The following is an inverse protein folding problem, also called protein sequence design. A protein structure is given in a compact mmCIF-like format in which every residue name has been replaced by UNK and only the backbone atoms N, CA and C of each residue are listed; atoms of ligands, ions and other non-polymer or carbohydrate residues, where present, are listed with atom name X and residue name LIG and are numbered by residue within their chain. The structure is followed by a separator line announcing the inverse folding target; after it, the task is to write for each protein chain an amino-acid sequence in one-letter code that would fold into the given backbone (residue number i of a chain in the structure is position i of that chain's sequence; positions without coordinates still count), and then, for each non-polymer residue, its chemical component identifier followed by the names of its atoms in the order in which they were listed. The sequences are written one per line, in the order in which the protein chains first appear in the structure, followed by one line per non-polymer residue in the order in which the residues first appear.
data_IF_775509544513
#
_entry.id   IF_775509544513
#
_cell.length_a   1.000
_cell.length_b   1.000
_cell.length_c   1.000
_cell.angle_alpha   90.00
_cell.angle_beta   90.00
_cell.angle_gamma   90.00
#
_symmetry.space_group_name_H-M   'P 1'
#
loop_
_entity.id
_entity.type
_entity.pdbx_description
1 polymer ?
#
# COMPACT_ATOMS: atom_id res chain seq x y z
N UNK A 1 13.35 -40.98 -60.39
CA UNK A 1 14.37 -41.49 -60.16
C UNK A 1 15.14 -40.40 -59.18
N UNK A 2 15.25 -40.94 -58.31
CA UNK A 2 16.84 -42.07 -57.18
C UNK A 2 16.63 -41.73 -55.78
N UNK A 3 16.08 -42.95 -55.00
CA UNK A 3 16.26 -43.02 -54.03
C UNK A 3 17.02 -43.03 -53.06
N UNK A 4 16.33 -43.31 -51.84
CA UNK A 4 16.65 -43.40 -50.63
C UNK A 4 17.85 -44.11 -50.28
N UNK A 5 18.60 -43.13 -49.16
CA UNK A 5 19.53 -43.87 -48.20
C UNK A 5 18.87 -43.62 -46.49
N UNK A 6 17.89 -44.55 -45.89
CA UNK A 6 17.96 -44.55 -44.28
C UNK A 6 19.29 -45.42 -43.90
N UNK A 7 20.04 -44.59 -42.92
CA UNK A 7 20.61 -45.35 -41.70
C UNK A 7 20.81 -44.29 -40.49
N UNK A 8 20.45 -44.81 -39.30
CA UNK A 8 21.09 -44.98 -38.25
C UNK A 8 21.10 -43.46 -37.61
N UNK A 9 20.17 -42.90 -36.90
CA UNK A 9 19.74 -42.37 -35.72
C UNK A 9 18.73 -42.34 -34.41
N UNK A 10 18.50 -43.39 -34.98
CA UNK A 10 17.46 -44.36 -33.17
C UNK A 10 18.17 -45.00 -32.65
N UNK A 11 19.22 -45.25 -32.13
CA UNK A 11 20.43 -45.47 -30.91
C UNK A 11 20.75 -44.91 -30.19
N UNK A 12 20.90 -43.39 -30.13
CA UNK A 12 21.49 -42.49 -29.42
C UNK A 12 20.05 -41.84 -28.45
N UNK A 13 18.89 -41.75 -29.28
CA UNK A 13 17.76 -41.37 -29.09
C UNK A 13 17.31 -42.19 -27.55
N UNK A 14 17.40 -43.55 -27.87
CA UNK A 14 16.86 -44.54 -26.84
C UNK A 14 18.17 -44.48 -25.30
N UNK A 15 19.35 -44.06 -25.74
CA UNK A 15 19.87 -44.59 -24.39
C UNK A 15 20.24 -42.98 -23.75
N UNK A 16 20.06 -42.26 -24.63
CA UNK A 16 19.36 -40.98 -23.73
C UNK A 16 18.40 -40.46 -22.70
N UNK A 17 17.37 -41.52 -23.33
CA UNK A 17 15.99 -41.35 -22.14
C UNK A 17 16.44 -42.26 -21.13
N UNK A 18 17.19 -43.54 -21.40
CA UNK A 18 17.21 -44.32 -20.48
C UNK A 18 18.51 -43.96 -19.33
N UNK A 19 19.05 -42.75 -19.53
CA UNK A 19 20.04 -42.05 -19.00
C UNK A 19 19.27 -41.49 -17.91
N UNK A 20 17.99 -40.35 -18.58
CA UNK A 20 17.38 -40.05 -18.27
C UNK A 20 16.29 -39.83 -16.52
N UNK A 21 15.79 -41.19 -17.31
CA UNK A 21 14.79 -41.70 -16.14
C UNK A 21 15.92 -42.64 -15.14
N UNK A 22 17.17 -42.98 -15.12
CA UNK A 22 18.13 -43.17 -14.11
C UNK A 22 18.23 -42.29 -13.12
N UNK A 23 18.75 -40.88 -13.62
CA UNK A 23 19.29 -40.24 -12.56
C UNK A 23 17.84 -38.82 -12.15
N UNK A 24 16.62 -39.48 -12.67
CA UNK A 24 14.98 -39.25 -11.87
C UNK A 24 15.10 -39.51 -11.04
N UNK A 25 15.15 -41.19 -11.33
CA UNK A 25 15.37 -42.30 -10.14
C UNK A 25 16.23 -42.10 -8.89
N UNK A 26 17.29 -41.79 -9.34
CA UNK A 26 18.42 -41.53 -8.08
C UNK A 26 17.80 -40.03 -7.41
N UNK A 27 17.33 -39.38 -8.13
CA UNK A 27 17.13 -37.77 -7.63
C UNK A 27 16.14 -38.31 -6.36
N UNK A 28 14.97 -38.90 -7.23
CA UNK A 28 13.54 -39.19 -6.23
C UNK A 28 13.82 -40.38 -5.02
N UNK A 29 15.27 -40.63 -5.03
CA UNK A 29 15.23 -42.02 -4.10
C UNK A 29 16.27 -40.58 -2.76
N UNK A 30 16.86 -40.18 -3.38
CA UNK A 30 17.59 -38.56 -2.29
C UNK A 30 16.77 -38.00 -1.99
N UNK A 31 15.54 -37.12 -3.01
CA UNK A 31 14.44 -36.52 -1.78
C UNK A 31 13.77 -37.36 -1.14
N UNK A 32 13.72 -38.30 -1.44
CA UNK A 32 12.51 -39.26 -0.47
C UNK A 32 13.38 -40.27 0.57
N UNK A 33 14.52 -39.85 0.29
CA UNK A 33 15.14 -40.32 2.24
C UNK A 33 15.79 -38.87 3.01
N UNK A 34 16.02 -38.10 1.90
CA UNK A 34 16.14 -36.45 2.97
C UNK A 34 14.55 -36.54 3.76
N UNK A 35 13.47 -36.51 3.39
CA UNK A 35 11.94 -36.09 3.60
C UNK A 35 12.34 -37.41 4.74
N UNK A 36 12.67 -38.43 5.14
CA UNK A 36 12.25 -39.44 6.00
C UNK A 36 13.23 -39.17 7.02
N UNK A 37 14.23 -38.65 6.74
CA UNK A 37 15.52 -38.10 7.96
C UNK A 37 14.61 -37.25 8.38
N UNK A 38 14.16 -35.89 7.15
CA UNK A 38 13.31 -34.90 8.34
C UNK A 38 12.32 -35.26 9.12
N UNK A 39 11.43 -36.23 8.95
CA UNK A 39 10.02 -37.08 9.21
C UNK A 39 10.77 -37.47 10.09
N UNK A 40 11.93 -38.24 10.74
CA UNK A 40 12.34 -38.97 11.80
C UNK A 40 13.09 -37.86 12.80
N UNK A 41 13.25 -36.71 12.13
CA UNK A 41 13.91 -35.80 13.85
C UNK A 41 12.47 -35.41 13.76
N UNK A 42 11.73 -34.60 13.23
CA UNK A 42 10.52 -33.71 13.63
C UNK A 42 9.79 -35.15 14.90
N UNK A 43 10.06 -36.16 14.68
CA UNK A 43 8.98 -37.08 14.93
C UNK A 43 9.94 -36.99 16.52
N UNK A 44 10.91 -36.94 16.38
CA UNK A 44 11.71 -37.16 18.01
C UNK A 44 11.72 -36.19 18.94
N UNK A 45 11.09 -35.39 19.35
CA UNK A 45 10.31 -34.37 19.90
C UNK A 45 8.91 -34.27 20.11
N UNK A 46 8.08 -35.46 20.54
CA UNK A 46 7.04 -35.07 20.83
C UNK A 46 7.26 -35.40 22.34
N UNK A 47 6.89 -34.10 22.89
CA UNK A 47 6.65 -34.05 24.55
C UNK A 47 5.50 -35.61 24.85
N UNK A 48 6.76 -36.39 25.86
CA UNK A 48 5.55 -36.97 26.25
C UNK A 48 4.31 -36.56 26.67
N UNK A 49 3.28 -37.76 26.44
CA UNK A 49 2.16 -37.21 27.52
C UNK A 49 1.80 -36.53 28.87
N UNK A 50 1.99 -35.32 29.10
CA UNK A 50 1.87 -34.96 30.68
C UNK A 50 0.90 -36.02 31.41
N UNK A 51 1.12 -36.96 32.59
CA UNK A 51 0.40 -37.60 33.19
C UNK A 51 -0.79 -36.61 33.89
N UNK A 52 -1.91 -37.06 34.10
CA UNK A 52 -3.27 -36.62 34.32
C UNK A 52 -3.22 -35.45 35.66
N UNK A 53 -3.17 -34.43 35.61
CA UNK A 53 -3.00 -33.35 36.72
C UNK A 53 -3.92 -33.01 37.54
N UNK A 54 -4.19 -32.87 38.58
CA UNK A 54 -4.87 -32.67 39.51
C UNK A 54 -5.80 -31.71 39.31
N UNK A 55 -7.64 -31.25 39.53
CA UNK A 55 -8.21 -30.23 39.12
C UNK A 55 -7.92 -28.86 39.63
N UNK A 56 -7.12 -28.93 40.48
CA UNK A 56 -6.65 -27.83 41.36
C UNK A 56 -5.43 -26.54 40.17
N UNK A 57 -4.88 -28.01 39.13
CA UNK A 57 -3.47 -27.29 38.56
C UNK A 57 -3.98 -26.94 37.18
N UNK A 58 -5.37 -26.96 36.47
CA UNK A 58 -5.97 -26.89 35.22
C UNK A 58 -6.04 -25.59 34.71
N UNK A 59 -6.24 -24.67 35.56
CA UNK A 59 -6.49 -22.73 35.67
C UNK A 59 -4.79 -22.59 35.31
N UNK A 60 -3.33 -22.75 36.15
CA UNK A 60 -2.53 -22.65 35.94
C UNK A 60 -1.95 -23.18 34.98
N UNK A 61 -2.02 -24.40 34.48
CA UNK A 61 -1.29 -24.65 33.13
C UNK A 61 -2.28 -24.37 32.02
N UNK A 62 -3.33 -24.08 31.87
CA UNK A 62 -3.91 -23.26 30.91
C UNK A 62 -3.30 -21.88 30.76
N UNK A 63 -3.23 -21.13 31.72
CA UNK A 63 -2.63 -19.90 31.95
C UNK A 63 -1.38 -19.93 31.20
N UNK A 64 -0.76 -20.78 31.90
CA UNK A 64 0.72 -21.11 31.11
C UNK A 64 0.73 -21.61 29.95
N UNK A 65 -0.08 -22.04 29.36
CA UNK A 65 -0.11 -22.82 27.73
C UNK A 65 -0.38 -21.65 26.71
N UNK A 66 -1.40 -20.31 27.62
CA UNK A 66 -1.63 -19.26 27.06
C UNK A 66 -0.94 -18.81 27.14
N UNK A 67 0.46 -18.56 27.76
CA UNK A 67 1.49 -17.44 28.16
C UNK A 67 2.63 -18.10 27.04
N UNK A 68 2.81 -19.25 26.95
CA UNK A 68 3.51 -19.94 25.47
C UNK A 68 2.98 -19.67 24.04
N UNK A 69 1.81 -19.82 24.08
CA UNK A 69 1.55 -19.59 22.61
C UNK A 69 1.08 -17.89 22.25
N UNK A 70 1.42 -17.05 23.26
CA UNK A 70 1.37 -15.40 22.79
C UNK A 70 2.41 -15.68 22.27
N UNK A 71 2.34 -14.51 20.88
CA UNK A 71 3.20 -14.14 20.39
C UNK A 71 4.17 -12.81 21.41
N UNK A 72 5.14 -13.56 21.58
CA UNK A 72 6.04 -12.64 22.56
C UNK A 72 6.53 -11.24 21.48
N UNK A 73 5.71 -10.39 21.69
CA UNK A 73 6.37 -9.17 20.67
C UNK A 73 7.48 -8.67 21.21
N UNK A 74 8.54 -8.44 20.79
CA UNK A 74 10.00 -8.33 21.26
C UNK A 74 9.58 -7.00 21.84
N UNK A 75 9.05 -6.21 21.75
CA UNK A 75 8.86 -4.86 22.73
C UNK A 75 7.27 -4.63 23.58
N UNK A 76 7.33 -5.02 24.16
CA UNK A 76 6.09 -4.67 25.36
C UNK A 76 5.27 -3.68 24.74
N UNK A 77 3.57 -3.56 24.56
CA UNK A 77 3.42 -2.60 24.49
C UNK A 77 2.39 -2.06 25.41
N UNK A 78 2.15 -0.75 25.61
CA UNK A 78 1.16 -0.38 26.77
C UNK A 78 -0.43 -0.49 26.51
N UNK A 79 -0.94 -1.11 27.06
CA UNK A 79 -2.34 -1.26 26.80
C UNK A 79 -2.97 0.04 27.89
N UNK A 80 -3.93 1.08 27.65
CA UNK A 80 -4.60 1.79 28.64
C UNK A 80 -6.32 1.47 28.54
N UNK A 81 -7.19 1.41 29.32
CA UNK A 81 -8.63 1.75 29.24
C UNK A 81 -8.90 2.89 29.64
N UNK A 82 -8.29 4.53 29.01
CA UNK A 82 -8.42 5.83 29.70
C UNK A 82 -8.91 6.60 28.72
N UNK A 83 -9.95 6.09 27.57
CA UNK A 83 -10.86 7.05 26.74
C UNK A 83 -11.14 8.20 27.89
N UNK A 84 -11.35 9.05 27.78
CA UNK A 84 -12.23 10.18 28.31
C UNK A 84 -12.93 10.78 27.59
N UNK A 85 -12.98 10.47 26.28
CA UNK A 85 -14.62 11.46 25.27
C UNK A 85 -13.79 11.17 23.88
N UNK A 86 -15.19 11.20 23.09
CA UNK A 86 -14.56 10.52 21.26
C UNK A 86 -15.54 12.05 20.90
N UNK A 87 -14.97 13.01 19.95
CA UNK A 87 -15.05 14.03 19.30
C UNK A 87 -14.58 13.71 18.07
N UNK A 88 -16.14 13.70 16.74
CA UNK A 88 -16.07 13.12 15.84
C UNK A 88 -15.43 12.10 15.84
N UNK A 89 -14.44 12.04 14.45
CA UNK A 89 -13.22 11.19 14.18
C UNK A 89 -12.05 11.03 15.14
N UNK A 90 -11.62 11.65 16.32
CA UNK A 90 -10.76 12.26 17.63
C UNK A 90 -11.11 11.04 18.57
N UNK A 91 -10.55 10.60 19.05
CA UNK A 91 -10.16 9.63 20.62
C UNK A 91 -9.51 10.76 21.46
N UNK A 92 -9.80 10.78 22.89
CA UNK A 92 -9.71 11.48 23.54
C UNK A 92 -8.60 10.77 25.09
N UNK A 93 -7.34 10.53 25.05
CA UNK A 93 -7.19 9.23 25.58
C UNK A 93 -6.98 10.35 27.33
N UNK A 94 -6.83 9.61 28.48
CA UNK A 94 -5.75 10.51 29.33
C UNK A 94 -5.51 9.62 30.00
N UNK A 95 -4.46 10.25 31.13
CA UNK A 95 -3.13 9.62 31.54
C UNK A 95 -2.55 8.46 31.13
N UNK A 96 -1.54 8.74 29.61
CA UNK A 96 -0.99 8.26 29.11
C UNK A 96 0.21 8.47 29.07
N UNK A 97 1.38 7.37 30.00
CA UNK A 97 2.74 7.86 29.70
C UNK A 97 3.69 7.48 28.25
N UNK A 98 4.06 8.34 28.25
CA UNK A 98 5.20 8.88 26.85
C UNK A 98 4.56 8.59 25.38
N UNK A 99 3.37 8.77 25.31
CA UNK A 99 2.70 8.96 24.01
C UNK A 99 3.95 9.76 22.97
N UNK A 100 4.23 9.25 21.91
CA UNK A 100 4.73 9.58 20.90
C UNK A 100 4.17 10.11 19.89
N UNK A 101 5.03 11.35 19.25
CA UNK A 101 3.63 12.30 17.97
C UNK A 101 3.55 11.14 17.01
N UNK A 102 2.50 10.84 15.89
CA UNK A 102 2.59 10.22 14.90
C UNK A 102 2.04 8.55 15.27
N UNK A 103 2.23 8.43 16.56
CA UNK A 103 2.62 6.83 17.04
C UNK A 103 1.28 6.09 16.58
N UNK A 104 1.23 4.70 15.70
CA UNK A 104 -0.11 4.23 15.42
C UNK A 104 -0.67 3.22 17.09
N UNK A 105 -1.78 4.03 17.10
CA UNK A 105 -2.78 3.05 18.19
C UNK A 105 -3.83 2.33 18.25
N UNK A 106 -3.77 1.20 18.54
CA UNK A 106 -5.08 -0.25 17.82
C UNK A 106 -5.83 -0.20 18.86
N UNK A 107 -7.02 0.45 18.66
CA UNK A 107 -8.39 0.26 19.40
C UNK A 107 -8.83 -0.79 19.50
N UNK A 108 -8.94 -1.74 20.71
CA UNK A 108 -10.04 -2.77 20.73
C UNK A 108 -11.00 -2.45 21.62
N UNK A 109 -12.35 -2.55 20.48
CA UNK A 109 -14.08 -2.38 20.92
C UNK A 109 -14.04 -3.04 21.87
N UNK A 110 -15.60 -3.39 22.65
CA UNK A 110 -16.02 -4.07 23.59
C UNK A 110 -16.30 -5.35 22.72
N UNK A 111 -16.66 -5.53 21.40
CA UNK A 111 -17.16 -6.41 20.26
C UNK A 111 -16.16 -7.16 19.86
N UNK A 112 -14.73 -6.68 20.19
CA UNK A 112 -13.25 -7.80 19.70
C UNK A 112 -12.77 -6.96 18.39
N UNK A 113 -13.70 -5.93 18.06
CA UNK A 113 -13.27 -5.13 16.84
C UNK A 113 -12.07 -4.53 16.97
N UNK A 114 -11.16 -4.63 16.15
CA UNK A 114 -9.43 -3.55 16.07
C UNK A 114 -9.82 -2.85 15.24
N UNK A 115 -9.45 -1.57 15.54
CA UNK A 115 -9.44 -0.09 14.91
C UNK A 115 -7.92 0.39 15.27
N UNK A 116 -7.74 0.51 14.18
CA UNK A 116 -6.13 1.66 14.05
C UNK A 116 -6.45 3.23 14.70
N UNK A 117 -5.42 3.83 14.54
CA UNK A 117 -5.44 4.92 14.41
C UNK A 117 -4.13 5.60 14.91
N UNK A 118 -4.16 7.29 14.99
CA UNK A 118 -2.61 7.48 14.96
C UNK A 118 -3.08 8.80 15.57
N UNK A 119 -1.81 9.35 17.03
CA UNK A 119 -1.82 10.29 17.34
C UNK A 119 -0.98 11.34 16.58
N UNK A 120 -2.52 12.66 17.24
CA UNK A 120 -2.20 13.32 16.29
C UNK A 120 -1.53 15.00 17.32
N UNK A 121 -1.78 14.70 18.61
CA UNK A 121 -1.59 15.67 19.33
C UNK A 121 -1.42 14.99 21.19
N UNK A 122 0.04 15.82 21.51
CA UNK A 122 0.29 15.25 23.12
C UNK A 122 0.31 16.14 23.87
N UNK A 123 -0.50 16.42 24.82
CA UNK A 123 -0.37 17.41 25.51
C UNK A 123 -0.52 17.33 27.25
N UNK A 124 0.61 17.16 27.49
CA UNK A 124 0.75 16.43 28.68
C UNK A 124 0.88 14.64 29.10
N UNK A 125 -0.08 14.71 29.90
CA UNK A 125 -1.15 13.11 29.94
C UNK A 125 -1.61 12.58 29.16
N UNK A 126 -2.57 13.56 28.03
CA UNK A 126 -3.67 13.68 27.13
C UNK A 126 -3.03 13.48 26.00
N UNK A 127 -3.41 12.53 25.16
CA UNK A 127 -3.38 11.93 23.90
C UNK A 127 -4.49 12.19 23.05
N UNK A 128 -4.33 12.95 22.11
CA UNK A 128 -5.67 12.71 20.57
C UNK A 128 -5.34 12.08 19.71
N UNK A 129 -6.08 11.02 19.63
CA UNK A 129 -5.79 10.13 19.00
C UNK A 129 -7.21 10.04 17.55
N UNK A 130 -6.65 10.39 16.33
CA UNK A 130 -7.38 10.07 15.44
C UNK A 130 -7.28 8.68 14.55
N UNK A 131 -9.15 8.41 14.38
CA UNK A 131 -9.08 6.72 14.09
C UNK A 131 -9.25 6.68 12.92
N UNK A 132 -8.95 6.08 11.84
CA UNK A 132 -8.80 5.73 10.70
C UNK A 132 -10.47 5.02 10.04
N UNK A 133 -10.61 4.22 10.99
CA UNK A 133 -12.60 3.36 10.60
C UNK A 133 -13.03 4.08 11.19
N UNK A 134 -13.42 5.35 11.75
CA UNK A 134 -14.42 5.80 12.20
C UNK A 134 -14.33 5.72 13.33
N UNK A 135 -15.39 6.50 14.62
CA UNK A 135 -15.35 6.57 16.08
C UNK A 135 -16.65 5.82 16.40
N UNK A 136 -17.89 5.30 15.80
CA UNK A 136 -18.73 4.66 15.97
C UNK A 136 -18.60 3.59 16.63
N UNK A 137 -19.14 3.42 17.73
CA UNK A 137 -19.34 2.33 18.98
C UNK A 137 -17.94 2.31 19.59
N UNK A 138 -17.26 3.25 19.95
CA UNK A 138 -16.23 3.40 20.95
C UNK A 138 -16.76 3.69 22.13
N UNK A 139 -16.93 2.80 22.92
CA UNK A 139 -17.41 3.11 24.64
C UNK A 139 -16.50 3.24 25.46
N UNK A 140 -16.11 4.49 26.04
CA UNK A 140 -15.07 5.59 26.98
C UNK A 140 -14.59 3.92 28.09
N UNK A 141 -15.27 3.29 28.60
CA UNK A 141 -15.00 2.69 29.81
C UNK A 141 -14.40 0.99 29.55
N UNK A 142 -15.28 0.32 27.96
CA UNK A 142 -14.69 -0.88 27.73
C UNK A 142 -13.70 -0.78 26.59
N UNK A 143 -13.48 -0.09 25.80
CA UNK A 143 -12.32 0.48 25.04
C UNK A 143 -10.83 0.18 25.56
N UNK A 144 -10.33 -0.20 24.69
CA UNK A 144 -8.89 -0.64 25.20
C UNK A 144 -7.89 -0.07 23.93
N UNK A 145 -6.87 0.60 24.37
CA UNK A 145 -6.44 1.46 23.71
C UNK A 145 -4.37 0.66 23.83
N UNK A 146 -3.88 0.32 22.62
CA UNK A 146 -2.65 -0.53 22.70
C UNK A 146 -1.71 0.73 22.07
N UNK A 147 -0.77 1.16 22.62
CA UNK A 147 0.57 1.93 21.86
C UNK A 147 1.17 1.03 21.08
N UNK A 148 1.35 1.21 19.69
CA UNK A 148 2.81 0.82 19.15
C UNK A 148 3.89 0.63 19.04
N UNK A 149 4.39 1.68 20.05
CA UNK A 149 5.60 2.69 19.96
C UNK A 149 5.75 3.01 18.18
N UNK A 150 5.22 2.59 17.28
CA UNK A 150 6.41 2.97 15.47
C UNK A 150 4.89 3.71 14.87
N UNK A 151 5.23 4.64 14.35
CA UNK A 151 5.31 5.42 13.43
C UNK A 151 3.88 4.71 12.22
N UNK A 152 2.74 5.16 11.54
CA UNK A 152 2.27 4.55 10.29
C UNK A 152 3.36 4.17 9.29
N UNK A 153 3.29 2.58 9.38
CA UNK A 153 4.12 2.77 7.75
C UNK A 153 3.26 1.08 6.59
N UNK A 154 3.32 1.45 6.00
CA UNK A 154 2.74 0.59 4.62
C UNK A 154 3.84 -0.66 3.83
N UNK A 155 3.38 -0.96 3.84
CA UNK A 155 4.14 -2.74 3.51
C UNK A 155 4.18 -1.96 1.78
N UNK A 156 5.13 -2.59 1.06
CA UNK A 156 5.26 -2.46 -0.24
C UNK A 156 5.75 -3.52 -0.82
N UNK A 157 5.61 -3.73 -1.82
CA UNK A 157 5.62 -4.58 -3.26
C UNK A 157 5.46 -4.29 -4.46
N UNK A 158 6.29 -5.18 -5.28
CA UNK A 158 5.91 -5.01 -6.62
C UNK A 158 4.57 -5.85 -7.30
N UNK A 159 4.29 -6.49 -6.30
CA UNK A 159 3.01 -7.14 -6.19
C UNK A 159 2.17 -6.37 -6.08
N UNK A 160 1.83 -4.97 -6.13
CA UNK A 160 0.89 -4.29 -5.50
C UNK A 160 0.15 -3.83 -7.32
N UNK A 161 1.02 -3.99 -8.55
CA UNK A 161 0.42 -3.51 -9.69
C UNK A 161 -0.75 -4.53 -10.32
N UNK A 162 -1.85 -3.91 -10.52
CA UNK A 162 -2.83 -5.34 -10.85
C UNK A 162 -3.94 -5.19 -9.73
N UNK A 163 -3.26 -4.41 -8.43
CA UNK A 163 -4.84 -4.48 -7.74
C UNK A 163 -5.26 -3.63 -7.30
N UNK A 164 -6.14 -3.62 -6.39
CA UNK A 164 -7.31 -2.42 -6.31
C UNK A 164 -7.07 -2.71 -4.43
N UNK A 165 -6.80 -1.69 -3.66
CA UNK A 165 -7.08 -1.07 -2.76
C UNK A 165 -7.82 -0.29 -1.63
N UNK A 166 -8.34 -0.25 -0.51
CA UNK A 166 -9.22 1.31 0.09
C UNK A 166 -8.25 2.47 0.11
N UNK A 167 -9.08 2.67 0.84
CA UNK A 167 -8.57 4.67 1.57
C UNK A 167 -7.41 3.85 2.62
N UNK A 168 -7.40 3.02 3.35
CA UNK A 168 -6.23 2.56 3.91
C UNK A 168 -5.51 1.76 3.67
N UNK A 169 -5.14 1.22 2.58
CA UNK A 169 -4.24 0.32 1.61
C UNK A 169 -4.78 -1.13 2.15
N UNK A 170 -5.59 -1.39 2.82
CA UNK A 170 -6.48 -2.74 2.75
C UNK A 170 -6.52 -2.98 1.05
N UNK A 171 -6.55 -4.62 0.54
CA UNK A 171 -7.06 -4.98 -0.26
C UNK A 171 -8.31 -4.97 -0.12
N UNK A 172 -9.01 -4.61 -1.61
CA UNK A 172 -10.55 -4.99 -1.77
C UNK A 172 -11.11 -5.82 -2.74
N UNK A 173 -10.03 -6.39 -3.90
CA UNK A 173 -10.17 -7.33 -4.99
C UNK A 173 -10.44 -8.84 -4.40
N UNK A 174 -10.39 -9.00 -3.27
CA UNK A 174 -10.37 -10.06 -2.86
C UNK A 174 -9.10 -11.40 -2.85
N UNK A 175 -8.20 -10.31 -3.38
CA UNK A 175 -6.81 -11.42 -3.24
C UNK A 175 -5.99 -11.41 -1.99
N UNK A 176 -5.24 -12.03 -1.86
CA UNK A 176 -4.37 -11.94 -0.42
C UNK A 176 -3.76 -10.78 0.38
N UNK A 177 -3.48 -10.64 1.43
CA UNK A 177 -2.63 -9.96 1.84
C UNK A 177 -1.04 -8.84 0.89
N UNK A 178 -0.58 -8.26 1.03
CA UNK A 178 0.29 -7.50 -0.04
C UNK A 178 1.24 -8.78 0.56
N UNK A 179 2.08 -9.05 0.60
CA UNK A 179 3.85 -10.01 1.09
C UNK A 179 4.63 -8.92 0.83
N UNK A 180 4.87 -8.27 2.01
CA UNK A 180 5.33 -7.08 2.04
C UNK A 180 7.11 -7.19 1.73
N UNK A 181 7.93 -6.59 0.72
CA UNK A 181 9.17 -6.39 0.56
C UNK A 181 9.97 -5.42 1.68
N UNK A 182 9.18 -4.77 1.95
CA UNK A 182 9.71 -3.23 2.78
C UNK A 182 8.33 -2.77 3.53
N UNK A 183 8.61 -1.56 4.50
CA UNK A 183 7.69 -1.07 5.21
C UNK A 183 8.04 0.49 5.56
N UNK A 184 7.72 1.20 4.67
CA UNK A 184 7.72 2.72 3.83
C UNK A 184 7.21 3.36 4.84
N UNK A 185 7.06 4.77 5.31
CA UNK A 185 6.85 5.45 5.97
C UNK A 185 5.90 6.31 5.16
N UNK A 186 4.25 6.35 5.18
CA UNK A 186 3.35 6.95 4.78
C UNK A 186 4.03 8.70 4.32
N UNK A 187 4.65 9.16 4.95
CA UNK A 187 5.17 10.90 4.89
C UNK A 187 6.20 10.71 3.49
N UNK A 188 6.71 9.73 3.57
CA UNK A 188 7.42 9.36 2.05
C UNK A 188 9.13 9.82 2.71
N UNK A 189 9.97 10.34 1.91
CA UNK A 189 11.68 10.66 2.19
C UNK A 189 11.98 12.04 1.40
N UNK A 190 12.12 12.77 2.01
CA UNK A 190 12.12 14.26 1.64
C UNK A 190 12.95 14.18 0.37
N UNK A 191 13.03 14.52 -0.47
CA UNK A 191 14.16 15.03 -2.00
C UNK A 191 15.10 15.96 -1.72
N UNK A 192 16.40 16.01 -1.69
CA UNK A 192 16.70 17.16 -1.33
C UNK A 192 16.89 18.06 -2.66
N UNK A 193 16.57 19.44 -2.75
CA UNK A 193 16.63 20.10 -3.61
C UNK A 193 18.07 20.27 -4.58
N UNK A 194 19.06 19.88 -4.30
CA UNK A 194 20.08 19.88 -5.74
C UNK A 194 20.37 18.51 -6.49
N UNK A 195 19.61 17.74 -5.53
CA UNK A 195 19.63 16.09 -6.19
C UNK A 195 18.34 15.92 -7.42
N UNK A 196 17.47 17.04 -7.51
CA UNK A 196 16.45 17.15 -8.48
C UNK A 196 17.20 17.37 -10.16
N UNK A 197 16.82 16.41 -10.73
CA UNK A 197 16.87 16.82 -12.51
C UNK A 197 16.16 17.45 -13.02
N UNK A 198 16.07 18.44 -13.71
CA UNK A 198 14.85 19.04 -14.17
C UNK A 198 14.42 17.79 -15.40
N UNK A 199 13.24 17.60 -15.43
CA UNK A 199 12.31 17.18 -16.61
C UNK A 199 12.90 17.45 -18.15
N UNK A 200 13.13 16.20 -18.82
CA UNK A 200 13.80 16.26 -20.08
C UNK A 200 13.07 15.60 -21.39
N UNK A 201 11.97 14.35 -20.75
CA UNK A 201 11.30 13.30 -21.28
C UNK A 201 10.10 13.80 -21.27
N UNK A 202 9.61 13.28 -22.37
CA UNK A 202 8.15 13.28 -22.81
C UNK A 202 7.66 12.24 -21.48
N UNK A 203 6.41 11.88 -21.05
CA UNK A 203 5.68 11.36 -21.00
C UNK A 203 3.92 11.39 -21.83
N UNK A 204 4.24 10.20 -22.76
CA UNK A 204 2.99 10.20 -23.71
C UNK A 204 1.56 10.07 -23.48
N UNK A 205 0.38 10.52 -22.85
CA UNK A 205 -0.63 10.38 -23.06
C UNK A 205 -1.59 10.25 -23.58
N UNK A 206 -1.51 10.03 -25.06
CA UNK A 206 -2.44 9.86 -26.10
C UNK A 206 -3.83 10.88 -26.05
N UNK A 207 -3.20 11.97 -25.40
CA UNK A 207 -4.31 12.98 -25.71
C UNK A 207 -3.26 13.96 -26.60
N UNK A 208 -4.24 14.56 -27.70
CA UNK A 208 -3.44 15.00 -28.52
C UNK A 208 -3.08 16.81 -28.25
N UNK A 209 -4.26 16.87 -27.66
CA UNK A 209 -3.98 18.57 -26.85
C UNK A 209 -3.14 18.69 -25.75
N UNK A 210 -3.24 17.84 -24.95
CA UNK A 210 -1.85 17.50 -23.57
C UNK A 210 -0.74 17.29 -24.66
N UNK A 211 -0.47 16.32 -25.20
CA UNK A 211 0.96 15.89 -26.42
C UNK A 211 1.26 16.83 -26.87
N UNK A 212 1.19 18.13 -27.44
CA UNK A 212 1.11 18.59 -28.48
C UNK A 212 1.61 20.31 -27.82
N UNK A 213 0.42 21.06 -27.02
CA UNK A 213 0.21 21.84 -26.29
C UNK A 213 1.37 21.85 -25.02
N UNK A 214 0.63 21.05 -24.26
CA UNK A 214 1.34 21.25 -22.89
C UNK A 214 1.93 19.73 -22.20
N UNK A 215 3.01 19.45 -22.97
CA UNK A 215 3.71 18.21 -22.87
C UNK A 215 3.91 18.05 -21.40
N UNK A 216 3.69 16.53 -20.96
CA UNK A 216 3.97 16.42 -19.41
C UNK A 216 4.89 15.90 -19.92
N UNK A 217 5.78 16.10 -19.01
CA UNK A 217 7.48 15.70 -18.71
C UNK A 217 7.51 14.76 -17.69
N UNK A 218 8.64 13.43 -17.61
CA UNK A 218 8.75 12.56 -16.19
C UNK A 218 9.75 13.49 -14.89
N UNK A 219 8.80 13.10 -13.99
CA UNK A 219 9.46 13.74 -12.78
C UNK A 219 8.33 15.18 -12.65
N UNK A 220 7.63 15.99 -13.68
CA UNK A 220 6.98 17.11 -13.35
C UNK A 220 5.82 16.94 -12.54
N UNK A 221 4.91 17.67 -12.25
CA UNK A 221 3.32 17.91 -11.70
C UNK A 221 2.86 18.96 -11.97
N UNK A 222 1.66 18.43 -12.79
CA UNK A 222 1.03 19.69 -13.62
C UNK A 222 -0.48 19.15 -13.41
N UNK A 223 -1.30 19.96 -12.63
CA UNK A 223 -2.85 20.05 -12.35
C UNK A 223 -3.72 19.80 -13.52
N UNK A 224 -5.00 19.27 -13.15
CA UNK A 224 -5.83 19.53 -14.36
C UNK A 224 -6.80 19.89 -13.85
N UNK A 225 -7.58 20.94 -13.41
CA UNK A 225 -8.88 22.49 -13.47
C UNK A 225 -9.14 21.72 -13.76
N UNK A 226 -10.82 21.74 -13.06
CA UNK A 226 -11.93 21.23 -13.68
C UNK A 226 -12.94 21.76 -12.80
N UNK A 227 -14.23 21.92 -13.24
CA UNK A 227 -15.31 22.41 -12.63
C UNK A 227 -15.91 20.95 -12.62
N UNK A 228 -17.41 21.10 -11.91
CA UNK A 228 -18.38 20.07 -11.84
C UNK A 228 -19.14 20.12 -13.32
N UNK A 229 -19.43 18.94 -13.74
CA UNK A 229 -20.14 18.63 -15.37
C UNK A 229 -19.15 18.37 -16.43
N UNK A 230 -17.52 18.63 -15.91
CA UNK A 230 -17.05 18.33 -16.78
C UNK A 230 -16.19 17.08 -16.83
N UNK A 231 -15.80 16.54 -18.19
CA UNK A 231 -15.41 15.03 -18.32
C UNK A 231 -14.18 14.89 -17.58
N UNK A 232 -13.43 15.17 -16.58
CA UNK A 232 -12.59 15.35 -16.16
C UNK A 232 -11.87 13.82 -15.56
N UNK A 233 -12.74 12.99 -15.27
CA UNK A 233 -12.72 11.57 -14.83
C UNK A 233 -12.38 10.59 -16.28
N UNK A 234 -12.54 11.16 -17.25
CA UNK A 234 -13.18 10.55 -18.41
C UNK A 234 -11.39 10.98 -19.07
N UNK A 235 -11.13 11.35 -18.69
CA UNK A 235 -9.83 12.06 -18.84
C UNK A 235 -8.53 11.27 -18.31
N UNK A 236 -8.94 11.07 -17.24
CA UNK A 236 -8.18 10.76 -16.31
C UNK A 236 -8.13 8.87 -16.46
N UNK A 237 -9.13 8.72 -16.85
CA UNK A 237 -9.14 7.33 -17.44
C UNK A 237 -8.58 6.92 -18.17
N UNK A 238 -8.76 7.60 -19.75
CA UNK A 238 -8.07 7.96 -20.88
C UNK A 238 -6.10 8.09 -20.79
N UNK A 239 -6.09 8.53 -19.53
CA UNK A 239 -4.46 8.89 -19.80
C UNK A 239 -4.38 7.70 -19.03
N UNK A 240 -4.85 7.01 -18.04
CA UNK A 240 -4.65 5.85 -17.58
C UNK A 240 -4.28 4.61 -18.38
N UNK A 241 -5.24 4.54 -19.37
CA UNK A 241 -5.43 3.73 -20.24
C UNK A 241 -4.29 3.48 -21.85
N UNK A 242 -3.78 4.61 -22.02
CA UNK A 242 -2.87 5.33 -22.85
C UNK A 242 -1.68 5.51 -22.72
N UNK A 243 -1.27 6.09 -21.70
CA UNK A 243 -0.08 6.78 -20.75
C UNK A 243 1.20 5.72 -21.44
N UNK A 244 2.45 5.84 -21.95
CA UNK A 244 3.48 5.18 -22.06
C UNK A 244 4.84 5.95 -21.86
N UNK A 245 5.90 5.71 -22.43
CA UNK A 245 7.27 6.12 -22.50
C UNK A 245 6.96 6.23 -23.88
N UNK A 246 7.62 7.28 -24.55
CA UNK A 246 8.03 7.63 -25.93
C UNK A 246 9.43 6.72 -26.04
N UNK A 247 9.34 5.98 -27.18
CA UNK A 247 9.94 4.85 -27.16
C UNK A 247 11.36 5.65 -28.61
N UNK A 248 12.81 5.57 -27.92
CA UNK A 248 13.52 6.20 -29.31
C UNK A 248 13.70 5.33 -30.28
N UNK A 249 13.75 5.80 -31.17
CA UNK A 249 13.88 4.93 -32.58
C UNK A 249 14.60 3.87 -32.36
N UNK A 250 16.04 3.81 -31.66
CA UNK A 250 17.00 2.57 -31.71
C UNK A 250 15.90 1.79 -30.85
N UNK A 251 15.51 2.01 -30.00
CA UNK A 251 14.93 0.60 -28.87
C UNK A 251 13.46 0.18 -29.48
N UNK A 252 13.19 0.32 -30.98
CA UNK A 252 12.01 -0.39 -32.02
C UNK A 252 12.46 -2.07 -31.40
N UNK A 253 13.37 -2.32 -31.59
CA UNK A 253 13.81 -3.64 -31.11
C UNK A 253 14.27 -4.33 -29.82
N UNK A 254 13.77 -3.30 -28.96
CA UNK A 254 14.16 -4.02 -27.68
C UNK A 254 12.67 -4.11 -27.03
N UNK A 255 12.16 -5.56 -26.75
CA UNK A 255 11.07 -6.26 -26.59
C UNK A 255 11.36 -6.23 -24.95
N UNK A 256 12.01 -5.40 -23.82
CA UNK A 256 12.05 -5.32 -22.67
C UNK A 256 10.67 -4.25 -22.29
N UNK A 257 10.30 -5.20 -21.30
CA UNK A 257 9.14 -4.50 -20.59
C UNK A 257 9.22 -3.01 -20.42
N UNK A 258 8.23 -2.08 -20.45
CA UNK A 258 7.96 -1.01 -20.47
C UNK A 258 8.44 -0.83 -18.93
N UNK A 259 9.32 0.08 -18.20
CA UNK A 259 9.65 0.39 -17.09
C UNK A 259 8.17 1.26 -16.47
N UNK A 260 7.28 1.24 -16.77
CA UNK A 260 6.55 2.30 -16.62
C UNK A 260 5.45 1.56 -15.54
N UNK A 261 5.13 2.43 -14.83
CA UNK A 261 3.75 2.01 -13.72
C UNK A 261 2.88 3.52 -13.37
N UNK A 262 1.11 3.03 -13.05
CA UNK A 262 0.80 3.98 -13.24
C UNK A 262 0.03 3.56 -11.58
N UNK A 263 -0.07 4.42 -10.60
CA UNK A 263 -0.51 4.78 -9.43
C UNK A 263 -1.98 5.86 -9.77
N UNK A 264 -2.99 5.11 -9.52
CA UNK A 264 -4.23 5.96 -9.14
C UNK A 264 -4.98 5.82 -8.42
N UNK A 265 -4.87 7.24 -7.53
CA UNK A 265 -5.70 7.37 -6.19
C UNK A 265 -6.85 8.34 -5.91
N UNK A 266 -8.24 7.44 -6.09
CA UNK A 266 -9.36 7.98 -5.87
C UNK A 266 -10.40 8.48 -4.43
N UNK A 267 -10.29 9.86 -4.49
CA UNK A 267 -10.41 10.10 -2.98
C UNK A 267 -11.97 10.71 -3.04
N UNK A 268 -12.87 10.15 -2.38
CA UNK A 268 -14.27 10.53 -2.16
C UNK A 268 -15.17 10.92 -2.98
N UNK A 269 -14.97 9.45 -3.91
CA UNK A 269 -15.66 9.48 -5.15
C UNK A 269 -16.57 8.82 -4.94
N UNK A 270 -17.88 9.04 -5.70
CA UNK A 270 -19.20 8.17 -5.86
C UNK A 270 -19.00 6.98 -5.97
N UNK A 271 -19.35 5.88 -5.57
CA UNK A 271 -19.32 4.44 -6.38
C UNK A 271 -20.14 4.29 -7.39
N UNK A 272 -20.69 5.28 -8.23
CA UNK A 272 -20.75 5.25 -9.78
C UNK A 272 -19.66 4.96 -10.44
N UNK A 273 -18.73 6.27 -10.04
CA UNK A 273 -17.48 6.68 -10.63
C UNK A 273 -16.20 5.60 -10.33
N UNK A 274 -16.30 5.00 -8.89
CA UNK A 274 -15.77 3.99 -8.69
C UNK A 274 -15.58 3.07 -9.31
N UNK A 275 -17.02 2.28 -9.69
CA UNK A 275 -17.49 1.42 -10.76
C UNK A 275 -16.67 1.38 -12.10
N UNK A 276 -16.79 2.85 -12.88
CA UNK A 276 -16.34 3.04 -14.06
C UNK A 276 -14.94 2.92 -14.12
N UNK A 277 -14.10 3.42 -13.45
CA UNK A 277 -12.46 3.21 -12.99
C UNK A 277 -12.37 1.96 -12.88
N UNK A 278 -13.25 0.80 -12.55
CA UNK A 278 -12.68 -0.08 -12.19
C UNK A 278 -12.89 -1.29 -13.16
N UNK A 279 -14.71 -0.88 -13.74
CA UNK A 279 -15.13 -1.59 -15.40
C UNK A 279 -13.56 -1.32 -16.29
N UNK A 280 -13.54 0.26 -16.41
CA UNK A 280 -12.32 0.66 -17.91
C UNK A 280 -11.32 0.37 -17.55
N UNK A 281 -10.56 -0.18 -16.60
CA UNK A 281 -9.54 -0.44 -16.56
C UNK A 281 -9.22 -2.10 -16.19
N UNK A 282 -10.06 -2.51 -16.00
CA UNK A 282 -10.80 -4.50 -16.17
C UNK A 282 -11.01 -4.15 -17.84
N UNK A 283 -11.35 -3.68 -18.58
CA UNK A 283 -12.03 -4.47 -19.91
C UNK A 283 -11.02 -3.42 -20.80
N UNK A 284 -9.92 -2.79 -20.29
CA UNK A 284 -9.01 -2.54 -21.42
C UNK A 284 -7.73 -2.95 -21.46
N UNK A 285 -7.71 -4.16 -20.37
CA UNK A 285 -6.50 -4.79 -20.03
C UNK A 285 -5.16 -3.46 -19.46
N UNK A 286 -5.61 -2.63 -18.61
CA UNK A 286 -4.57 -1.74 -18.24
C UNK A 286 -4.12 -1.74 -16.53
N UNK A 287 -4.93 -3.17 -16.54
CA UNK A 287 -4.63 -3.67 -15.28
C UNK A 287 -3.66 -4.28 -14.38
N UNK A 288 -2.71 -4.73 -15.21
CA UNK A 288 -1.09 -5.00 -14.58
C UNK A 288 -0.74 -3.90 -14.31
N UNK A 289 -0.54 -3.08 -14.57
CA UNK A 289 0.48 -1.81 -14.84
C UNK A 289 0.07 -0.48 -14.20
N UNK A 290 -1.18 -0.90 -13.55
CA UNK A 290 -2.23 -0.05 -12.30
C UNK A 290 -2.38 -0.61 -10.81
N UNK A 291 -1.96 0.31 -10.32
CA UNK A 291 -2.35 0.47 -8.56
C UNK A 291 -3.31 1.17 -8.40
N UNK A 292 -4.51 0.49 -7.86
CA UNK A 292 -5.55 1.35 -7.73
C UNK A 292 -5.84 1.84 -5.91
N UNK A 293 -6.07 2.58 -5.53
CA UNK A 293 -6.92 3.26 -4.37
C UNK A 293 -7.57 3.77 -4.57
N UNK A 294 -9.12 3.25 -4.08
CA UNK A 294 -10.35 3.67 -4.00
C UNK A 294 -10.89 4.10 -2.38
N UNK A 295 -11.16 5.46 -2.43
CA UNK A 295 -11.69 6.18 -1.52
C UNK A 295 -13.44 6.43 -1.51
N UNK A 296 -14.06 5.77 -0.92
CA UNK A 296 -15.41 6.39 -1.52
C UNK A 296 -15.64 7.32 -0.78
N UNK A 297 -17.07 8.01 -0.94
CA UNK A 297 -17.52 9.24 -0.52
C UNK A 297 -18.14 9.39 0.81
N UNK A 298 -18.64 7.98 0.92
CA UNK A 298 -19.01 7.11 2.22
C UNK A 298 -18.29 6.94 3.37
N UNK A 299 -16.71 6.61 2.67
CA UNK A 299 -16.02 6.38 3.72
C UNK A 299 -15.56 6.93 4.88
N UNK A 300 -14.71 6.78 6.08
CA UNK A 300 -14.38 7.75 7.06
C UNK A 300 -13.18 8.77 6.78
N UNK A 301 -13.43 9.96 6.48
CA UNK A 301 -12.86 11.36 6.25
C UNK A 301 -11.39 11.13 6.21
N UNK A 302 -10.96 10.95 7.60
CA UNK A 302 -9.57 10.09 7.99
C UNK A 302 -8.45 9.29 6.77
N UNK A 303 -9.48 7.91 6.28
CA UNK A 303 -9.33 7.39 5.05
C UNK A 303 -8.81 8.87 3.80
N UNK A 304 -9.53 9.16 3.63
CA UNK A 304 -8.93 10.09 2.51
C UNK A 304 -8.08 11.51 2.81
N UNK A 305 -7.53 11.71 4.07
CA UNK A 305 -6.45 12.12 4.13
C UNK A 305 -4.78 11.55 3.89
N UNK A 306 -5.49 10.31 4.43
CA UNK A 306 -3.90 8.88 4.41
C UNK A 306 -3.72 8.70 2.70
N UNK A 307 -5.48 8.36 1.60
CA UNK A 307 -5.12 7.88 0.78
C UNK A 307 -3.81 8.42 -0.55
N UNK A 308 -3.99 9.56 -0.41
CA UNK A 308 -2.80 10.03 -1.49
C UNK A 308 -1.44 9.63 -1.26
N UNK A 309 -1.42 10.46 0.25
CA UNK A 309 0.20 9.37 0.82
C UNK A 309 0.05 8.09 0.82
N UNK A 310 -0.40 7.16 0.69
CA UNK A 310 0.20 5.57 0.53
C UNK A 310 -0.27 5.66 -0.81
N UNK A 311 -0.87 5.85 -1.48
CA UNK A 311 -0.21 6.19 -3.07
C UNK A 311 1.20 6.55 -3.81
N UNK A 312 1.80 7.36 -3.15
CA UNK A 312 2.99 8.38 -3.30
C UNK A 312 4.06 7.54 -2.71
N UNK A 313 3.53 6.89 -1.64
CA UNK A 313 4.29 5.80 -1.15
C UNK A 313 4.70 4.72 -2.00
N UNK A 314 3.80 3.96 -2.39
CA UNK A 314 3.82 2.73 -3.25
C UNK A 314 4.34 3.36 -4.50
N UNK A 315 4.12 4.45 -5.22
CA UNK A 315 5.13 5.23 -5.75
C UNK A 315 6.27 5.28 -5.74
N UNK A 316 6.53 5.92 -4.57
CA UNK A 316 8.19 6.14 -4.12
C UNK A 316 8.76 4.62 -4.30
N UNK A 317 8.21 3.63 -3.86
CA UNK A 317 8.79 2.36 -3.72
C UNK A 317 9.22 1.76 -5.01
N UNK A 318 8.24 2.24 -5.61
CA UNK A 318 8.00 1.44 -7.39
C UNK A 318 8.79 2.50 -8.72
N UNK A 319 9.32 3.83 -8.01
CA UNK A 319 10.23 4.38 -8.74
C UNK A 319 11.63 4.14 -8.39
N UNK A 320 11.68 4.95 -7.19
CA UNK A 320 13.40 4.70 -6.60
C UNK A 320 14.11 3.08 -6.46
N UNK A 321 13.40 1.95 -6.10
CA UNK A 321 13.79 1.12 -5.47
C UNK A 321 13.49 0.29 -6.98
N UNK A 322 12.42 0.12 -7.68
CA UNK A 322 12.04 -0.45 -8.85
C UNK A 322 12.59 0.15 -9.96
N UNK A 323 13.03 0.89 -9.97
CA UNK A 323 13.77 1.51 -10.99
C UNK A 323 12.55 2.14 -12.32
N UNK A 324 11.28 2.31 -12.17
CA UNK A 324 10.20 2.49 -12.88
C UNK A 324 9.83 3.85 -12.44
N UNK A 325 9.16 4.75 -14.25
CA UNK A 325 8.80 5.80 -14.20
C UNK A 325 7.61 5.61 -13.60
N UNK A 326 6.88 5.71 -12.94
CA UNK A 326 5.46 6.06 -12.28
C UNK A 326 4.46 7.26 -12.63
N UNK A 327 3.37 7.31 -13.47
CA UNK A 327 2.90 8.46 -13.17
C UNK A 327 1.79 7.98 -12.16
N UNK A 328 1.56 9.30 -11.56
CA UNK A 328 0.49 9.43 -9.99
C UNK A 328 -0.57 10.02 -10.51
N UNK A 329 -2.02 9.76 -10.44
CA UNK A 329 -3.16 10.35 -10.67
C UNK A 329 -3.79 10.37 -9.26
N UNK A 330 -4.35 11.85 -9.11
CA UNK A 330 -4.39 11.83 -7.71
C UNK A 330 -6.19 13.03 -8.00
N UNK A 331 -7.55 11.64 -8.41
CA UNK A 331 -8.83 12.48 -8.39
C UNK A 331 -9.14 12.68 -7.54
N UNK A 332 -10.07 14.11 -7.13
CA UNK A 332 -10.56 15.14 -6.52
C UNK A 332 -9.91 15.35 -4.94
N UNK A 333 -8.90 16.27 -5.91
CA UNK A 333 -8.44 16.72 -4.32
C UNK A 333 -8.70 17.80 -3.58
N UNK A 334 -10.16 18.43 -4.18
CA UNK A 334 -10.97 19.33 -3.45
C UNK A 334 -11.94 18.43 -2.29
N UNK A 335 -12.04 17.67 -2.41
CA UNK A 335 -12.84 16.13 -1.28
C UNK A 335 -11.28 16.02 -0.39
N UNK A 336 -10.26 15.83 -0.71
CA UNK A 336 -8.77 16.28 -0.07
C UNK A 336 -8.65 17.43 0.95
N UNK A 337 -9.35 18.25 0.38
CA UNK A 337 -9.03 19.79 1.20
C UNK A 337 -10.34 20.13 2.18
N UNK A 338 -11.68 19.39 1.45
CA UNK A 338 -12.50 19.30 2.49
C UNK A 338 -12.03 18.37 4.03
N UNK A 339 -12.03 16.93 3.38
CA UNK A 339 -11.67 16.63 4.41
C UNK A 339 -10.53 17.01 5.77
N UNK A 340 -9.88 17.77 5.10
CA UNK A 340 -8.73 18.57 6.09
C UNK A 340 -9.67 19.61 7.31
N UNK A 341 -10.74 20.23 6.33
CA UNK A 341 -11.43 21.44 6.71
C UNK A 341 -12.00 20.43 7.74
N UNK A 342 -12.65 19.01 7.33
CA UNK A 342 -13.57 18.66 8.35
C UNK A 342 -12.31 18.56 9.56
N UNK A 343 -11.54 18.34 9.47
CA UNK A 343 -10.78 17.35 10.60
C UNK A 343 -9.80 18.41 11.52
N UNK A 344 -9.82 19.61 10.98
CA UNK A 344 -9.41 20.94 11.50
C UNK A 344 -10.31 21.44 12.50
N UNK A 345 -11.18 20.96 11.65
CA UNK A 345 -13.06 21.99 12.54
C UNK A 345 -13.01 21.11 13.90
N UNK A 346 -12.49 19.72 13.85
CA UNK A 346 -13.19 18.31 15.12
C UNK A 346 -11.73 18.93 16.19
N UNK A 347 -10.91 19.85 15.47
CA UNK A 347 -9.80 19.72 16.58
C UNK A 347 -9.77 21.58 17.00
N UNK A 348 -10.93 21.71 17.04
CA UNK A 348 -11.18 23.09 17.25
C UNK A 348 -10.04 24.19 16.82
N UNK A 349 -9.26 24.05 15.80
CA UNK A 349 -8.26 24.83 15.26
C UNK A 349 -8.66 26.49 14.82
N UNK A 350 -8.07 27.36 14.82
CA UNK A 350 -8.25 28.75 14.20
C UNK A 350 -8.64 28.84 13.02
N UNK A 351 -9.66 28.85 12.55
CA UNK A 351 -9.74 28.60 10.81
C UNK A 351 -9.05 29.49 10.15
N UNK A 352 -8.30 29.60 8.86
CA UNK A 352 -8.13 30.39 8.28
C UNK A 352 -8.95 30.66 7.07
N UNK A 353 -8.95 31.28 5.82
CA UNK A 353 -9.91 31.91 5.03
C UNK A 353 -10.94 30.57 4.55
N UNK A 354 -12.11 30.86 4.44
CA UNK A 354 -13.24 30.12 4.36
C UNK A 354 -13.04 28.86 4.81
N UNK A 355 -12.62 28.80 6.34
CA UNK A 355 -12.59 27.78 6.96
C UNK A 355 -11.99 26.41 6.57
N UNK A 356 -10.70 26.76 5.69
CA UNK A 356 -9.71 25.97 5.75
C UNK A 356 -8.67 26.29 7.20
N UNK A 357 -7.92 25.29 6.99
CA UNK A 357 -6.97 25.06 7.72
C UNK A 357 -5.05 25.86 7.65
N UNK A 358 -4.81 26.75 7.98
CA UNK A 358 -3.84 27.45 7.67
C UNK A 358 -2.73 27.16 7.35
N UNK A 359 -2.41 25.80 7.64
CA UNK A 359 -1.39 24.88 7.21
C UNK A 359 -1.53 24.23 5.46
N UNK A 360 -2.93 24.22 4.86
CA UNK A 360 -3.55 23.60 3.84
C UNK A 360 -2.19 23.62 2.88
N UNK A 361 -1.76 24.64 2.70
CA UNK A 361 -0.58 25.18 1.65
C UNK A 361 0.83 24.38 1.88
N UNK A 362 1.15 23.86 3.51
CA UNK A 362 2.17 22.89 3.77
C UNK A 362 1.79 21.66 3.68
N UNK A 363 0.82 21.48 3.53
CA UNK A 363 0.02 20.06 3.59
C UNK A 363 0.42 19.33 2.48
N UNK A 364 -0.57 20.09 1.48
CA UNK A 364 -0.41 19.87 0.21
C UNK A 364 0.60 20.16 -0.77
N UNK A 365 2.05 20.65 -0.39
CA UNK A 365 3.53 20.96 -0.49
C UNK A 365 3.84 19.84 -0.26
N UNK A 366 3.66 18.64 0.85
CA UNK A 366 4.22 17.76 1.20
C UNK A 366 3.82 16.64 0.55
N UNK A 367 2.74 16.86 -0.17
CA UNK A 367 1.99 16.07 -1.26
C UNK A 367 2.85 16.15 -3.10
N UNK A 368 2.76 17.25 -2.97
CA UNK A 368 3.11 17.39 -4.29
C UNK A 368 4.81 17.73 -4.75
N UNK A 369 5.65 17.89 -3.65
CA UNK A 369 6.36 17.84 -3.78
C UNK A 369 7.53 16.21 -3.77
N UNK A 370 6.47 15.37 -3.39
CA UNK A 370 7.28 13.77 -3.86
C UNK A 370 7.74 13.68 -5.01
N UNK A 371 7.14 14.30 -6.31
CA UNK A 371 6.93 14.23 -7.69
C UNK A 371 8.67 15.02 -7.74
N UNK A 372 9.24 14.20 -8.68
CA UNK A 372 10.39 14.40 -9.23
C UNK A 372 11.57 13.59 -10.07
N UNK A 373 12.60 13.69 -10.01
CA UNK A 373 13.62 12.82 -10.77
C UNK A 373 15.14 13.04 -9.93
N UNK A 374 15.26 12.36 -9.13
CA UNK A 374 16.63 12.34 -8.71
C UNK A 374 17.93 11.90 -9.28
N UNK A 375 19.02 12.71 -8.65
CA UNK A 375 20.02 12.10 -9.45
C UNK A 375 20.58 10.84 -9.17
N UNK A 376 21.25 9.88 -9.96
CA UNK A 376 21.53 8.68 -9.94
C UNK A 376 20.69 7.42 -9.56
N UNK A 377 19.00 8.09 -9.85
CA UNK A 377 18.39 6.92 -9.82
C UNK A 377 17.45 7.22 -11.26
N UNK A 378 17.15 5.78 -12.02
CA UNK A 378 16.20 6.13 -13.09
C UNK A 378 15.36 6.01 -13.09
N UNK A 379 14.75 5.60 -12.36
CA UNK A 379 13.04 5.89 -11.76
C UNK A 379 12.23 7.66 -11.78
N UNK A 380 11.23 8.21 -12.23
CA UNK A 380 10.82 9.07 -12.06
C UNK A 380 9.21 9.02 -11.11
N UNK A 381 9.36 9.66 -10.78
CA UNK A 381 7.65 9.90 -9.97
C UNK A 381 6.75 11.15 -10.68
N UNK A 382 5.89 11.59 -11.36
CA UNK A 382 4.62 12.75 -12.48
C UNK A 382 3.77 12.23 -11.39
N UNK A 383 3.36 13.66 -11.39
CA UNK A 383 1.94 13.47 -10.55
C UNK A 383 0.77 14.38 -11.60
N UNK A 384 -0.46 13.92 -11.46
CA UNK A 384 -1.36 14.57 -12.38
C UNK A 384 -2.46 14.88 -11.16
N UNK A 385 -2.76 15.91 -10.41
CA UNK A 385 -3.33 16.14 -9.63
C UNK A 385 -4.93 16.55 -10.18
N UNK A 386 -5.93 16.63 -10.01
CA UNK A 386 -7.04 16.93 -10.14
C UNK A 386 -8.15 17.72 -9.37
N UNK A 387 -8.80 18.87 -9.54
CA UNK A 387 -9.08 19.58 -8.88
C UNK A 387 -10.39 20.16 -9.52
#
# INVERSE_FOLDING_TARGET
RLRMRSSSHDSDAAAAVSGGNMAMKALRGMVNGAMSELSSAVSGNRPTAAAPVSAGSTAASREHALAVSRDYISQPRLTYKTVSGVNGPLVILDQVKFPKYAEIVHLTLPDGTKRSGQVLEVTGSKAVVQVFEGTAGIDAKKTSCEFTGDILRTPVSEDMLGRVFNGSGKPIDRGPAVLAEDFLDIMGQPINPQCRIYPEEMIQTGISAIDGMNSIARGQKIPIFSAAGLPHNEIAAQICRQAGLVKKSKDVMDYSADNFAIVFAAMGVNMETARFFKSDFEENGSMDNVCLFLNLANDPTIERIITPRLALTSAEYLAYQCEKHVLVILTDMSSYAEALREVSAAREEVPGRRGFPGYMYTDLATIYERAGRVEGRSGSITQIPIL
#
